data_IF_284506616377
#
_entry.id   IF_284506616377
#
_cell.length_a   1.000
_cell.length_b   1.000
_cell.length_c   1.000
_cell.angle_alpha   90.00
_cell.angle_beta   90.00
_cell.angle_gamma   90.00
#
_symmetry.space_group_name_H-M   'P 1'
#
loop_
_entity.id
_entity.type
_entity.pdbx_description
1 polymer ?
#
# COMPACT_ATOMS: atom_id res chain seq x y z
N UNK A 1 -69.75 -35.32 -2.38
CA UNK A 1 -69.43 -35.97 -0.95
C UNK A 1 -67.30 -35.70 -1.34
N UNK A 2 -67.19 -34.59 -0.17
CA UNK A 2 -66.05 -34.51 0.70
C UNK A 2 -65.22 -35.42 1.18
N UNK A 3 -64.23 -35.63 0.76
CA UNK A 3 -62.73 -35.83 1.67
C UNK A 3 -61.94 -36.01 1.18
N UNK A 4 -61.06 -35.74 1.26
CA UNK A 4 -59.41 -36.40 0.80
C UNK A 4 -58.59 -35.08 0.21
N UNK A 5 -58.24 -34.17 0.54
CA UNK A 5 -57.16 -33.25 -0.03
C UNK A 5 -56.31 -32.34 1.03
N UNK A 6 -55.67 -33.41 2.32
CA UNK A 6 -55.11 -32.59 3.38
C UNK A 6 -54.44 -33.66 3.61
N UNK A 7 -53.14 -33.98 2.92
CA UNK A 7 -51.88 -34.70 3.45
C UNK A 7 -50.54 -34.82 2.34
N UNK A 8 -50.40 -33.96 1.53
CA UNK A 8 -49.21 -34.23 0.83
C UNK A 8 -48.28 -33.18 1.04
N UNK A 9 -48.54 -32.30 1.71
CA UNK A 9 -47.31 -31.65 1.87
C UNK A 9 -46.42 -31.47 2.55
N UNK A 10 -46.15 -32.28 3.74
CA UNK A 10 -44.54 -32.00 4.17
C UNK A 10 -43.85 -33.46 3.77
N UNK A 11 -43.89 -33.61 2.29
CA UNK A 11 -42.84 -34.94 2.35
C UNK A 11 -42.60 -33.98 1.06
N UNK A 12 -43.03 -33.04 -0.14
CA UNK A 12 -42.24 -32.34 -0.12
C UNK A 12 -41.60 -31.29 -0.26
N UNK A 13 -41.29 -30.65 1.36
CA UNK A 13 -40.73 -30.12 1.88
C UNK A 13 -39.34 -30.23 2.17
N UNK A 14 -39.69 -31.41 2.94
CA UNK A 14 -38.38 -32.62 3.24
C UNK A 14 -37.57 -33.03 2.42
N UNK A 15 -37.97 -33.39 1.21
CA UNK A 15 -37.19 -33.70 -0.44
C UNK A 15 -35.98 -32.51 -0.59
N UNK A 16 -36.74 -31.39 -0.67
CA UNK A 16 -36.25 -29.93 -1.33
C UNK A 16 -34.94 -29.89 -0.15
N UNK A 17 -35.55 -30.09 1.53
CA UNK A 17 -34.40 -29.68 2.23
C UNK A 17 -33.03 -30.71 2.03
N UNK A 18 -33.45 -31.78 2.09
CA UNK A 18 -32.38 -33.24 1.78
C UNK A 18 -31.81 -32.58 0.79
N UNK A 19 -32.11 -32.30 -0.63
CA UNK A 19 -32.01 -31.96 -1.62
C UNK A 19 -31.23 -30.72 -1.94
N UNK A 20 -30.85 -29.93 -0.62
CA UNK A 20 -29.88 -28.42 -0.65
C UNK A 20 -29.08 -28.82 0.30
N UNK A 21 -29.21 -29.67 1.59
CA UNK A 21 -28.48 -30.14 2.17
C UNK A 21 -27.55 -30.67 1.37
N UNK A 22 -27.86 -32.01 0.64
CA UNK A 22 -26.53 -32.96 0.21
C UNK A 22 -26.10 -31.94 -1.43
N UNK A 23 -27.15 -30.99 -1.92
CA UNK A 23 -26.00 -29.65 -2.75
C UNK A 23 -24.76 -28.85 -2.55
N UNK A 24 -25.34 -28.79 -0.91
CA UNK A 24 -24.45 -27.81 0.15
C UNK A 24 -23.39 -28.69 0.55
N UNK A 25 -23.18 -30.06 0.73
CA UNK A 25 -22.20 -30.78 1.83
C UNK A 25 -21.62 -31.33 -0.13
N UNK A 26 -22.16 -31.38 -0.86
CA UNK A 26 -21.11 -31.68 -2.36
C UNK A 26 -20.54 -30.98 -3.12
N UNK A 27 -21.20 -29.38 -2.52
CA UNK A 27 -20.31 -28.62 -3.21
C UNK A 27 -19.00 -27.83 -1.97
N UNK A 28 -19.15 -28.23 -0.77
CA UNK A 28 -18.15 -28.53 0.10
C UNK A 28 -17.14 -29.53 0.31
N UNK A 29 -17.79 -30.46 -0.57
CA UNK A 29 -16.47 -31.36 -0.69
C UNK A 29 -15.58 -31.21 -1.92
N UNK A 30 -16.94 -30.73 -3.08
CA UNK A 30 -15.91 -30.29 -4.33
C UNK A 30 -14.70 -29.11 -3.99
N UNK A 31 -15.16 -28.06 -3.10
CA UNK A 31 -14.43 -26.87 -2.55
C UNK A 31 -13.36 -27.30 -2.20
N UNK A 32 -13.05 -28.64 -0.92
CA UNK A 32 -12.12 -29.18 -0.20
C UNK A 32 -11.41 -30.03 -0.89
N UNK A 33 -11.78 -30.65 -2.55
CA UNK A 33 -11.30 -31.12 -3.01
C UNK A 33 -10.68 -30.49 -4.12
N UNK A 34 -10.84 -29.60 -4.51
CA UNK A 34 -10.42 -28.53 -5.17
C UNK A 34 -9.43 -27.39 -4.71
N UNK A 35 -9.15 -27.54 -3.34
CA UNK A 35 -8.20 -27.14 -2.43
C UNK A 35 -7.42 -28.29 -2.02
N UNK A 36 -7.21 -29.45 -2.12
CA UNK A 36 -6.05 -30.18 -1.84
C UNK A 36 -5.37 -30.70 -2.90
N UNK A 37 -6.17 -30.90 -4.38
CA UNK A 37 -5.36 -30.65 -5.65
C UNK A 37 -4.96 -29.49 -5.95
N UNK A 38 -5.29 -28.34 -5.92
CA UNK A 38 -4.68 -26.98 -5.47
C UNK A 38 -3.41 -27.36 -5.00
N UNK A 39 -3.28 -27.54 -3.69
CA UNK A 39 -2.49 -27.57 -2.72
C UNK A 39 -0.95 -28.36 -3.33
N UNK A 40 -1.43 -29.73 -3.60
CA UNK A 40 -0.52 -30.70 -4.13
C UNK A 40 0.58 -30.28 -5.54
N UNK A 41 -0.41 -29.08 -6.15
CA UNK A 41 0.21 -28.57 -7.49
C UNK A 41 1.06 -27.16 -6.77
N UNK A 42 0.45 -26.91 -5.69
CA UNK A 42 1.60 -25.56 -5.33
C UNK A 42 2.10 -25.57 -4.09
N UNK A 43 2.51 -26.40 -3.83
CA UNK A 43 2.86 -26.53 -1.94
C UNK A 43 4.18 -26.00 -1.89
N UNK A 44 5.35 -25.93 -2.96
CA UNK A 44 6.26 -24.93 -2.71
C UNK A 44 5.89 -23.18 -2.83
N UNK A 45 4.60 -23.09 -3.30
CA UNK A 45 4.09 -21.54 -3.39
C UNK A 45 3.41 -21.23 -2.30
N UNK A 46 2.76 -21.92 -1.84
CA UNK A 46 1.87 -22.06 -0.25
C UNK A 46 3.31 -21.61 0.59
N UNK A 47 4.37 -22.66 0.77
CA UNK A 47 4.94 -22.26 1.76
C UNK A 47 6.06 -21.05 1.82
N UNK A 48 6.59 -20.39 0.81
CA UNK A 48 7.17 -19.28 0.11
C UNK A 48 6.10 -18.11 0.40
N UNK A 49 4.75 -18.35 -0.01
CA UNK A 49 4.14 -17.24 0.32
C UNK A 49 3.02 -17.15 1.65
N UNK A 50 2.94 -18.05 2.25
CA UNK A 50 2.24 -17.78 3.79
C UNK A 50 3.78 -17.56 4.58
N UNK A 51 5.00 -17.71 4.67
CA UNK A 51 6.07 -17.36 5.62
C UNK A 51 6.43 -15.92 5.24
N UNK A 52 7.02 -15.63 3.81
CA UNK A 52 6.69 -14.16 3.72
C UNK A 52 5.78 -13.38 3.95
N UNK A 53 4.50 -13.71 3.65
CA UNK A 53 3.57 -12.65 3.76
C UNK A 53 3.56 -12.52 5.35
N UNK A 54 3.66 -13.55 6.19
CA UNK A 54 3.99 -13.16 7.78
C UNK A 54 5.28 -12.77 8.04
N UNK A 55 6.10 -13.10 7.74
CA UNK A 55 7.73 -11.53 7.45
C UNK A 55 6.99 -10.24 7.64
N UNK A 56 6.40 -10.24 6.02
CA UNK A 56 6.16 -8.53 5.53
C UNK A 56 5.16 -8.65 6.89
N UNK A 57 4.88 -8.65 7.44
CA UNK A 57 3.30 -8.51 8.37
C UNK A 57 4.32 -7.71 9.95
N UNK A 58 5.42 -8.88 10.22
CA UNK A 58 6.58 -8.57 11.33
C UNK A 58 6.93 -7.14 10.83
N UNK A 59 7.99 -7.41 9.70
CA UNK A 59 8.43 -5.95 9.23
C UNK A 59 7.76 -5.01 9.09
N UNK A 60 7.04 -4.98 8.66
CA UNK A 60 5.83 -3.57 8.60
C UNK A 60 5.50 -3.08 10.59
N UNK A 61 5.14 -4.35 11.49
CA UNK A 61 4.75 -4.12 12.39
C UNK A 61 5.81 -3.21 13.41
N UNK A 62 7.05 -3.71 12.64
CA UNK A 62 8.24 -2.90 13.83
C UNK A 62 8.33 -1.25 13.00
N UNK A 63 8.42 -1.49 11.27
CA UNK A 63 8.20 -0.39 10.75
C UNK A 63 7.37 1.11 11.70
N UNK A 64 6.16 0.68 11.94
CA UNK A 64 5.16 1.17 12.20
C UNK A 64 5.83 1.67 13.70
N UNK A 65 6.23 0.59 14.71
CA UNK A 65 6.19 1.12 16.01
C UNK A 65 7.40 1.75 16.23
N UNK A 66 9.00 1.44 15.53
CA UNK A 66 9.58 2.71 15.25
C UNK A 66 9.20 4.34 14.98
N UNK A 67 7.93 3.83 13.76
CA UNK A 67 7.49 5.45 14.13
C UNK A 67 6.84 6.14 14.89
N UNK A 68 5.88 5.17 15.61
CA UNK A 68 5.27 6.06 16.84
C UNK A 68 6.53 6.17 17.94
N UNK A 69 7.45 5.05 17.97
CA UNK A 69 8.50 5.29 19.15
C UNK A 69 9.07 7.10 19.03
N UNK A 70 9.22 6.82 17.03
CA UNK A 70 10.03 8.33 17.15
C UNK A 70 9.02 9.45 17.20
N UNK A 71 7.90 9.64 16.89
CA UNK A 71 7.02 10.61 17.37
C UNK A 71 6.57 10.80 18.63
N UNK A 72 6.76 10.12 19.43
CA UNK A 72 6.90 10.08 21.05
C UNK A 72 8.06 10.70 21.64
N UNK A 73 9.11 10.24 20.99
CA UNK A 73 10.30 11.00 21.61
C UNK A 73 11.06 12.24 20.79
N UNK A 74 10.14 12.55 19.92
CA UNK A 74 10.28 13.74 19.28
C UNK A 74 9.33 15.42 19.17
N UNK A 75 8.34 14.51 18.94
CA UNK A 75 7.15 14.96 19.00
C UNK A 75 6.92 15.88 17.60
N UNK A 76 7.69 15.40 16.63
CA UNK A 76 7.98 16.05 15.29
C UNK A 76 7.54 14.93 14.16
N UNK A 77 6.31 15.74 13.54
CA UNK A 77 6.24 15.64 11.81
C UNK A 77 7.14 14.81 11.33
N UNK A 78 8.11 16.24 10.74
CA UNK A 78 9.13 16.24 9.77
C UNK A 78 10.04 15.17 9.97
N UNK A 79 10.36 14.73 11.66
CA UNK A 79 11.29 13.89 11.86
C UNK A 79 10.86 12.07 11.63
N UNK A 80 9.28 11.90 11.88
CA UNK A 80 8.71 10.84 10.93
C UNK A 80 8.86 10.83 9.97
N UNK A 81 8.50 11.60 9.25
CA UNK A 81 8.33 12.04 7.81
C UNK A 81 9.95 11.41 7.25
N UNK A 82 11.18 12.07 7.38
CA UNK A 82 12.33 11.87 7.38
C UNK A 82 12.53 10.22 7.45
N UNK A 83 12.29 9.31 8.15
CA UNK A 83 11.77 7.93 8.29
C UNK A 83 11.23 7.31 7.33
N UNK A 84 10.33 7.66 7.05
CA UNK A 84 9.30 7.17 5.18
C UNK A 84 10.53 7.67 4.57
N UNK A 85 11.11 8.68 4.37
CA UNK A 85 11.51 9.40 2.84
C UNK A 85 13.32 8.50 2.80
N UNK A 86 13.75 8.23 4.15
CA UNK A 86 15.22 7.50 4.31
C UNK A 86 14.54 6.28 3.74
N UNK A 87 13.23 5.48 3.87
CA UNK A 87 13.01 4.47 3.19
C UNK A 87 12.38 4.43 1.57
N UNK A 88 12.46 5.24 1.13
CA UNK A 88 11.55 5.46 -0.09
C UNK A 88 12.48 6.13 -1.24
N UNK A 89 13.26 6.77 -0.49
CA UNK A 89 14.39 7.61 -1.34
C UNK A 89 15.24 6.51 -2.40
N UNK A 90 15.83 5.37 -1.18
CA UNK A 90 16.65 4.20 -2.30
C UNK A 90 15.68 3.87 -3.38
N UNK A 91 14.76 3.32 -2.97
CA UNK A 91 13.63 2.77 -4.28
C UNK A 91 13.52 3.80 -5.66
N UNK A 92 13.12 5.27 -5.10
CA UNK A 92 12.82 5.88 -6.21
C UNK A 92 14.28 6.07 -7.16
N UNK A 93 15.53 5.90 -6.61
CA UNK A 93 16.75 6.21 -7.15
C UNK A 93 17.12 5.09 -7.75
N UNK A 94 16.58 3.87 -6.92
CA UNK A 94 17.70 2.63 -7.38
C UNK A 94 16.53 1.73 -8.49
N UNK A 95 15.17 2.37 -8.26
CA UNK A 95 13.96 1.36 -9.07
C UNK A 95 14.18 1.00 -11.06
N UNK A 96 14.97 1.98 -10.97
CA UNK A 96 15.07 2.30 -12.70
C UNK A 96 16.45 1.16 -12.94
N UNK A 97 16.96 0.71 -11.96
CA UNK A 97 18.78 0.02 -11.71
C UNK A 97 18.07 -1.40 -11.04
N UNK A 98 17.33 -1.43 -10.26
CA UNK A 98 17.05 -2.79 -9.62
C UNK A 98 16.39 -4.26 -10.63
N UNK A 99 15.56 -3.88 -11.37
CA UNK A 99 14.78 -4.78 -12.38
C UNK A 99 16.58 -5.46 -13.45
N UNK A 100 17.29 -4.59 -14.14
CA UNK A 100 18.63 -5.10 -14.74
C UNK A 100 19.33 -5.83 -13.53
N UNK A 101 19.61 -5.19 -12.57
CA UNK A 101 20.48 -5.71 -11.31
C UNK A 101 19.81 -7.19 -10.89
N UNK A 102 18.16 -7.21 -10.70
CA UNK A 102 17.55 -8.52 -10.31
C UNK A 102 17.98 -9.59 -11.30
N UNK A 103 17.63 -9.50 -12.63
CA UNK A 103 17.64 -10.41 -13.87
C UNK A 103 18.99 -10.85 -13.66
N UNK A 104 20.27 -10.25 -13.35
CA UNK A 104 21.56 -11.40 -13.43
C UNK A 104 21.89 -12.01 -12.37
N UNK A 105 21.18 -12.17 -11.37
CA UNK A 105 21.25 -12.82 -9.93
C UNK A 105 20.40 -13.59 -9.90
N UNK A 106 20.52 -14.79 -8.75
CA UNK A 106 20.17 -15.85 -8.25
C UNK A 106 19.58 -15.30 -7.46
N UNK A 107 17.94 -15.92 -8.18
CA UNK A 107 16.80 -14.86 -7.80
C UNK A 107 16.52 -15.31 -5.75
N UNK A 108 16.77 -16.68 -5.24
CA UNK A 108 16.84 -17.28 -3.76
C UNK A 108 17.93 -16.38 -3.45
N UNK A 109 19.15 -16.63 -3.71
CA UNK A 109 20.30 -15.67 -3.13
C UNK A 109 20.33 -14.69 -3.16
N UNK A 110 19.39 -13.74 -3.58
CA UNK A 110 19.16 -12.58 -3.63
C UNK A 110 18.27 -12.08 -2.63
N UNK A 111 17.15 -13.26 -2.41
CA UNK A 111 16.56 -12.92 -1.10
C UNK A 111 16.23 -12.93 0.21
N UNK A 112 17.33 -14.33 0.24
CA UNK A 112 18.47 -14.87 1.43
C UNK A 112 18.89 -13.18 1.90
N UNK A 113 19.75 -12.92 1.23
CA UNK A 113 20.67 -11.97 1.29
C UNK A 113 20.18 -10.56 1.84
N UNK A 114 19.46 -10.29 0.73
CA UNK A 114 18.07 -9.03 1.44
C UNK A 114 17.64 -9.32 2.90
N UNK A 115 16.98 -10.27 2.94
CA UNK A 115 16.52 -10.83 3.88
C UNK A 115 17.31 -10.81 5.43
N UNK A 116 18.84 -11.17 5.21
CA UNK A 116 19.83 -11.27 6.49
C UNK A 116 19.91 -9.72 6.88
N UNK A 117 20.23 -8.99 5.84
CA UNK A 117 20.77 -7.36 6.04
C UNK A 117 18.86 -6.66 6.55
N UNK A 118 18.00 -6.85 6.40
CA UNK A 118 16.68 -6.29 7.28
C UNK A 118 16.72 -7.12 8.38
N UNK A 119 17.01 -8.42 9.05
CA UNK A 119 17.36 -9.10 10.07
C UNK A 119 18.38 -7.93 10.73
N UNK A 120 20.19 -7.74 10.00
CA UNK A 120 20.72 -7.61 10.94
C UNK A 120 20.17 -5.80 11.47
N UNK A 121 19.77 -5.44 10.05
CA UNK A 121 19.15 -3.64 10.77
C UNK A 121 18.21 -3.87 11.62
N UNK A 122 17.60 -4.68 11.88
CA UNK A 122 16.16 -5.12 12.99
C UNK A 122 17.18 -5.56 14.31
N UNK A 123 18.20 -6.43 14.28
CA UNK A 123 19.10 -6.44 15.55
C UNK A 123 19.95 -5.31 16.15
N UNK A 124 19.98 -4.71 14.60
CA UNK A 124 21.18 -3.48 15.71
C UNK A 124 20.11 -2.29 15.91
N UNK A 125 18.84 -2.08 15.89
CA UNK A 125 17.98 -1.83 15.80
C UNK A 125 17.49 -2.02 17.78
N UNK A 126 17.54 -3.07 17.91
CA UNK A 126 16.74 -3.69 18.96
C UNK A 126 17.92 -3.56 20.23
N UNK A 127 19.52 -3.53 20.05
CA UNK A 127 21.10 -3.59 20.29
C UNK A 127 21.08 -2.00 20.96
N UNK A 128 20.90 -0.95 20.19
CA UNK A 128 20.61 0.30 20.04
C UNK A 128 19.63 0.58 21.29
N UNK A 129 17.92 0.28 20.96
CA UNK A 129 17.43 0.51 22.00
C UNK A 129 17.80 -0.28 23.24
N UNK A 130 18.26 -1.29 23.59
CA UNK A 130 18.38 -2.09 25.32
C UNK A 130 19.39 -1.51 25.58
N UNK A 131 20.66 -0.99 25.07
CA UNK A 131 21.50 0.08 25.22
C UNK A 131 21.23 2.00 25.66
N UNK A 132 19.99 2.46 25.68
CA UNK A 132 19.92 3.29 25.59
C UNK A 132 20.81 4.35 24.80
N UNK A 133 21.10 3.99 23.15
CA UNK A 133 21.93 4.71 22.29
C UNK A 133 20.77 4.64 20.92
N UNK A 134 19.79 4.30 21.35
CA UNK A 134 19.17 4.81 19.70
C UNK A 134 18.73 6.17 19.34
N UNK A 135 19.08 6.55 18.40
CA UNK A 135 18.90 7.93 17.84
C UNK A 135 18.35 8.24 16.64
N UNK A 136 17.38 9.09 16.21
CA UNK A 136 17.01 9.02 15.08
C UNK A 136 17.64 9.21 13.77
N UNK A 137 18.75 9.70 14.00
CA UNK A 137 19.85 9.40 12.47
C UNK A 137 20.41 7.69 12.45
N UNK A 138 20.37 6.88 13.38
CA UNK A 138 20.76 5.46 13.26
C UNK A 138 19.58 4.82 12.65
N UNK A 139 18.08 5.26 12.96
CA UNK A 139 16.61 4.79 12.38
C UNK A 139 16.89 5.19 11.17
N UNK A 140 17.08 6.58 10.50
CA UNK A 140 17.19 7.34 8.95
C UNK A 140 18.09 6.11 8.23
N UNK A 141 19.32 5.93 8.95
CA UNK A 141 20.52 5.23 7.95
C UNK A 141 20.00 3.48 8.06
N UNK A 142 19.74 3.12 9.18
CA UNK A 142 19.52 1.90 9.11
C UNK A 142 17.91 1.63 8.23
N UNK A 143 16.97 2.39 8.13
CA UNK A 143 15.64 2.50 6.91
C UNK A 143 16.05 2.31 5.60
N UNK A 144 17.20 3.43 5.82
CA UNK A 144 17.64 3.70 3.98
C UNK A 144 18.18 2.48 3.33
N UNK A 145 18.53 1.30 4.28
CA UNK A 145 19.46 0.32 4.18
C UNK A 145 18.34 -0.45 3.89
N UNK A 146 17.59 -0.42 4.50
CA UNK A 146 16.21 -1.57 4.33
C UNK A 146 15.41 -1.26 3.37
N UNK A 147 15.45 0.22 3.03
CA UNK A 147 14.82 0.73 1.83
C UNK A 147 15.37 0.20 0.58
N UNK A 148 17.04 0.14 0.38
CA UNK A 148 17.41 -0.29 -0.91
C UNK A 148 17.34 -1.78 -0.63
N UNK A 149 17.28 -3.03 -0.20
CA UNK A 149 17.52 -4.10 -0.13
C UNK A 149 16.09 -4.53 -0.36
N UNK A 150 15.15 -3.97 0.11
CA UNK A 150 13.57 -3.80 -0.39
C UNK A 150 13.48 -3.72 -1.89
N UNK A 151 14.09 -2.42 -2.37
CA UNK A 151 14.38 -2.53 -3.93
C UNK A 151 14.63 -3.54 -4.73
N UNK A 152 15.38 -4.56 -4.29
CA UNK A 152 16.20 -5.15 -4.98
C UNK A 152 15.24 -6.52 -4.54
N UNK A 153 15.00 -7.12 -3.48
CA UNK A 153 14.57 -7.94 -3.14
C UNK A 153 12.99 -8.38 -3.68
N UNK A 154 12.27 -6.99 -4.00
CA UNK A 154 10.38 -7.17 -4.59
C UNK A 154 10.69 -7.86 -5.72
N UNK A 155 11.56 -7.35 -6.56
CA UNK A 155 11.80 -7.92 -8.27
C UNK A 155 12.27 -9.25 -8.10
N UNK A 156 12.85 -10.14 -7.55
CA UNK A 156 13.42 -11.25 -7.47
C UNK A 156 12.50 -11.58 -6.68
N UNK A 157 11.81 -11.58 -5.70
CA UNK A 157 10.24 -12.28 -4.53
C UNK A 157 9.62 -12.34 -6.16
N UNK A 158 9.05 -11.55 -7.24
CA UNK A 158 8.22 -11.58 -7.88
C UNK A 158 8.41 -12.68 -9.01
N UNK A 159 9.96 -13.00 -9.78
CA UNK A 159 10.07 -13.67 -10.37
C UNK A 159 10.12 -15.29 -9.45
N UNK A 160 10.76 -15.25 -8.75
CA UNK A 160 10.55 -16.28 -7.83
C UNK A 160 9.63 -17.12 -7.88
N UNK A 161 8.35 -16.36 -6.93
CA UNK A 161 7.12 -16.67 -7.24
C UNK A 161 6.36 -17.52 -8.50
N UNK A 162 6.72 -16.41 -9.49
CA UNK A 162 6.31 -16.76 -11.05
C UNK A 162 6.96 -18.09 -11.61
N UNK A 163 8.40 -18.66 -11.35
CA UNK A 163 8.79 -19.59 -11.59
C UNK A 163 8.48 -21.17 -10.67
N UNK A 164 7.91 -21.17 -9.43
CA UNK A 164 7.25 -21.93 -9.00
C UNK A 164 5.96 -21.93 -9.17
N UNK A 165 5.24 -21.24 -9.80
CA UNK A 165 4.05 -21.49 -10.17
C UNK A 165 3.30 -21.31 -11.77
N UNK A 166 2.87 -23.17 -11.53
CA UNK A 166 2.10 -23.51 -12.96
C UNK A 166 1.17 -22.48 -13.52
N UNK A 167 1.54 -21.90 -14.95
CA UNK A 167 0.85 -21.14 -15.54
C UNK A 167 -0.84 -21.14 -15.82
N UNK A 168 -1.12 -22.10 -15.35
CA UNK A 168 -2.89 -22.82 -15.16
C UNK A 168 -3.25 -22.03 -13.78
N UNK A 169 -2.50 -21.09 -13.01
CA UNK A 169 -2.60 -21.09 -11.36
C UNK A 169 -2.21 -19.48 -11.56
N UNK A 170 -1.89 -18.99 -12.24
CA UNK A 170 -0.93 -17.13 -12.51
C UNK A 170 -2.20 -16.70 -11.65
N UNK A 171 -3.67 -16.63 -12.14
CA UNK A 171 -4.54 -15.79 -11.81
C UNK A 171 -4.98 -15.88 -10.22
N UNK A 172 -4.72 -17.01 -9.80
CA UNK A 172 -4.91 -17.88 -8.42
C UNK A 172 -3.85 -17.36 -7.24
N UNK A 173 -2.90 -17.61 -7.97
CA UNK A 173 -1.60 -16.87 -7.25
C UNK A 173 -1.06 -15.29 -7.09
N UNK A 174 -1.86 -13.89 -7.99
CA UNK A 174 -2.22 -13.14 -8.14
C UNK A 174 -3.28 -12.84 -6.80
N UNK A 175 -4.01 -13.12 -7.00
CA UNK A 175 -5.46 -12.90 -5.93
C UNK A 175 -4.61 -13.47 -4.76
N UNK A 176 -4.30 -14.33 -4.24
CA UNK A 176 -3.70 -14.46 -2.89
C UNK A 176 -2.62 -13.68 -2.47
N UNK A 177 -1.92 -13.24 -3.42
CA UNK A 177 -0.68 -11.76 -3.20
C UNK A 177 -1.53 -10.66 -2.92
N UNK A 178 -2.61 -10.19 -3.44
CA UNK A 178 -3.31 -9.40 -3.47
C UNK A 178 -4.50 -9.42 -1.86
N UNK A 179 -4.68 -10.51 -1.88
CA UNK A 179 -5.03 -10.60 -0.42
C UNK A 179 -4.46 -10.48 0.87
N UNK A 180 -2.58 -10.91 0.59
CA UNK A 180 -1.78 -10.73 1.85
C UNK A 180 -1.66 -9.29 1.91
N UNK A 181 -1.51 -8.51 0.66
CA UNK A 181 -0.99 -7.30 1.13
C UNK A 181 -2.15 -6.44 1.34
N UNK A 182 -3.66 -6.93 1.47
CA UNK A 182 -4.54 -6.10 2.16
C UNK A 182 -4.66 -6.29 3.03
N UNK A 183 -4.88 -7.80 3.83
CA UNK A 183 -4.57 -8.12 5.28
C UNK A 183 -3.57 -7.50 6.14
N UNK A 184 -2.36 -7.30 5.55
CA UNK A 184 -0.76 -6.73 6.52
C UNK A 184 -1.63 -5.35 6.61
N UNK A 185 -1.88 -4.80 4.92
CA UNK A 185 -2.18 -3.22 5.21
C UNK A 185 -3.39 -2.77 6.15
N UNK A 186 -4.18 -3.59 6.52
CA UNK A 186 -5.52 -3.44 7.62
C UNK A 186 -4.43 -4.13 8.97
N UNK A 187 -4.06 -5.14 9.12
CA UNK A 187 -3.76 -5.50 10.58
C UNK A 187 -2.56 -4.83 10.80
N UNK A 188 -1.54 -4.78 9.72
CA UNK A 188 -0.44 -4.02 10.57
C UNK A 188 -0.59 -2.68 11.89
N UNK A 189 -1.36 -1.78 11.37
CA UNK A 189 -1.81 -0.89 12.14
C UNK A 189 -2.17 -1.19 13.50
N UNK A 190 -2.93 -1.86 13.56
CA UNK A 190 -3.79 -2.46 14.70
C UNK A 190 -2.96 -2.77 15.41
N UNK A 191 -2.28 -4.30 14.87
CA UNK A 191 -1.52 -5.39 15.52
C UNK A 191 -0.16 -4.73 16.25
N UNK A 192 0.66 -3.63 15.00
CA UNK A 192 1.53 -3.12 15.58
C UNK A 192 1.54 -1.53 16.87
N UNK A 193 0.28 -1.48 17.12
CA UNK A 193 -0.44 -0.50 17.66
C UNK A 193 -0.43 -1.28 19.29
N UNK A 194 -1.52 -2.58 19.39
CA UNK A 194 -1.59 -3.40 19.94
C UNK A 194 -0.40 -3.77 20.99
N UNK A 195 0.56 -4.50 20.10
CA UNK A 195 1.56 -4.96 20.84
C UNK A 195 2.96 -3.71 21.01
N UNK A 196 2.73 -2.52 20.86
CA UNK A 196 3.59 -1.52 21.05
C UNK A 196 3.21 -0.77 22.82
N UNK A 197 1.99 -0.71 22.70
CA UNK A 197 1.34 0.07 23.91
C UNK A 197 1.03 -1.40 24.92
N UNK A 198 0.82 -2.27 24.89
CA UNK A 198 0.76 -3.08 25.94
C UNK A 198 2.23 -3.83 26.15
N UNK A 199 2.83 -4.00 25.02
CA UNK A 199 4.29 -4.98 25.51
C UNK A 199 5.17 -4.39 25.40
N UNK A 200 5.38 -3.61 24.58
CA UNK A 200 6.57 -2.34 23.92
C UNK A 200 7.39 -2.56 22.98
N UNK A 201 7.92 -1.85 22.38
CA UNK A 201 8.79 -1.89 21.24
C UNK A 201 10.11 -3.17 21.29
N UNK A 202 10.35 -3.87 22.57
CA UNK A 202 10.77 -4.65 22.26
C UNK A 202 10.21 -6.06 22.11
N UNK A 203 9.24 -6.20 22.28
CA UNK A 203 7.94 -7.66 21.67
C UNK A 203 7.95 -7.33 19.92
N UNK A 204 7.74 -5.98 20.08
CA UNK A 204 7.22 -6.01 18.12
C UNK A 204 8.48 -6.66 17.28
N UNK A 205 9.85 -6.35 18.15
CA UNK A 205 11.09 -6.80 17.44
C UNK A 205 10.76 -7.93 17.78
N UNK A 206 11.25 -8.40 19.01
CA UNK A 206 11.32 -10.38 18.89
C UNK A 206 10.05 -10.65 17.65
N UNK A 207 8.92 -10.35 17.42
CA UNK A 207 8.35 -11.06 17.21
C UNK A 207 8.37 -10.86 15.79
N UNK A 208 9.22 -9.97 14.61
CA UNK A 208 9.38 -9.66 13.54
C UNK A 208 10.93 -10.79 13.47
N UNK A 209 11.74 -10.59 14.16
CA UNK A 209 12.94 -11.17 14.06
C UNK A 209 12.60 -13.19 13.94
N UNK A 210 10.91 -13.45 14.53
CA UNK A 210 10.99 -14.74 14.89
C UNK A 210 10.05 -15.04 13.64
N UNK A 211 9.33 -14.09 13.18
CA UNK A 211 8.27 -14.67 11.87
C UNK A 211 9.48 -14.27 10.35
N UNK A 212 10.78 -13.67 10.60
CA UNK A 212 11.73 -13.73 9.72
C UNK A 212 12.54 -15.38 9.94
N UNK A 213 12.75 -15.61 11.01
CA UNK A 213 13.18 -16.95 10.87
C UNK A 213 12.75 -18.01 10.34
N UNK A 214 11.71 -17.83 10.53
CA UNK A 214 10.16 -19.12 10.03
C UNK A 214 10.71 -18.74 8.29
N UNK A 215 10.05 -17.51 7.89
CA UNK A 215 10.48 -17.19 6.32
C UNK A 215 11.80 -17.31 5.87
N UNK A 216 12.93 -17.00 6.49
CA UNK A 216 14.07 -17.59 6.06
C UNK A 216 14.80 -19.04 5.94
N UNK A 217 14.33 -19.69 6.93
CA UNK A 217 14.32 -20.68 6.87
C UNK A 217 13.20 -22.02 5.95
N UNK A 218 12.41 -21.50 5.79
CA UNK A 218 11.76 -21.77 4.52
C UNK A 218 12.31 -21.61 3.33
N UNK A 219 12.74 -20.44 3.15
CA UNK A 219 12.99 -20.34 2.00
C UNK A 219 14.72 -21.56 1.45
N UNK A 220 14.85 -21.08 2.64
CA UNK A 220 16.53 -21.63 2.94
C UNK A 220 16.37 -23.74 2.32
N UNK A 221 15.45 -24.18 3.14
CA UNK A 221 15.25 -25.66 3.24
C UNK A 221 14.14 -25.94 2.10
N UNK A 222 13.08 -25.03 2.29
CA UNK A 222 12.31 -25.77 1.47
C UNK A 222 11.77 -24.94 0.21
N UNK A 223 12.02 -24.14 -0.16
CA UNK A 223 12.12 -23.68 -1.79
C UNK A 223 13.13 -24.23 -2.36
N UNK A 224 12.82 -25.11 -3.93
CA UNK A 224 14.09 -25.40 -4.34
C UNK A 224 13.43 -24.35 -6.01
N UNK A 225 14.20 -23.35 -6.54
CA UNK A 225 13.94 -22.93 -7.24
C UNK A 225 14.87 -23.35 -8.59
N UNK A 226 14.32 -23.46 -9.83
CA UNK A 226 15.10 -23.87 -10.88
C UNK A 226 15.63 -22.73 -11.44
N UNK A 227 16.92 -23.62 -11.59
CA UNK A 227 18.14 -22.50 -12.44
C UNK A 227 17.46 -22.01 -13.52
N UNK A 228 17.49 -20.56 -13.97
CA UNK A 228 17.47 -20.13 -15.22
C UNK A 228 18.83 -20.15 -15.53
N UNK A 229 18.33 -21.00 -16.91
CA UNK A 229 19.40 -21.65 -17.54
C UNK A 229 19.54 -20.22 -18.92
N UNK A 230 20.98 -20.08 -19.03
CA UNK A 230 21.50 -18.54 -19.43
C UNK A 230 21.09 -18.40 -21.22
N UNK A 231 19.99 -19.47 -21.37
CA UNK A 231 19.78 -19.09 -23.14
C UNK A 231 18.65 -18.18 -23.25
N UNK A 232 17.73 -17.59 -22.17
CA UNK A 232 16.65 -16.67 -22.44
C UNK A 232 16.51 -15.17 -22.31
N UNK A 233 18.31 -14.67 -21.98
CA UNK A 233 18.75 -13.70 -21.65
C UNK A 233 18.69 -12.28 -23.07
N UNK A 234 16.94 -11.99 -22.89
CA UNK A 234 16.77 -10.83 -23.78
C UNK A 234 18.03 -10.14 -24.39
N UNK A 235 17.49 -9.61 -25.15
CA UNK A 235 19.11 -8.77 -26.21
C UNK A 235 19.15 -7.81 -25.36
N UNK A 236 20.47 -7.66 -24.69
CA UNK A 236 20.76 -6.18 -24.03
C UNK A 236 20.32 -5.01 -24.54
N UNK A 237 19.53 -4.51 -24.52
CA UNK A 237 19.60 -3.28 -25.00
C UNK A 237 20.26 -2.48 -23.85
N UNK A 238 20.79 -1.39 -24.90
CA UNK A 238 21.62 -0.47 -23.43
C UNK A 238 20.27 0.67 -22.62
N UNK A 239 20.93 0.64 -21.27
CA UNK A 239 20.04 1.39 -20.13
C UNK A 239 19.37 2.39 -21.00
N UNK A 240 20.96 3.75 -21.22
CA UNK A 240 20.29 5.04 -22.21
C UNK A 240 19.23 4.58 -23.27
N UNK A 241 19.23 3.55 -24.21
CA UNK A 241 18.44 3.55 -25.39
C UNK A 241 16.44 3.12 -24.57
N UNK A 242 16.78 2.17 -23.38
CA UNK A 242 15.61 2.07 -23.01
C UNK A 242 14.96 3.59 -22.33
N UNK A 243 15.63 3.79 -21.62
CA UNK A 243 14.93 5.30 -20.80
C UNK A 243 14.52 6.26 -21.89
N UNK A 244 15.50 6.66 -22.77
CA UNK A 244 15.35 7.33 -23.83
C UNK A 244 13.90 6.75 -24.75
N UNK A 245 13.78 5.77 -25.18
CA UNK A 245 12.94 5.26 -25.98
C UNK A 245 11.13 5.46 -25.01
N UNK A 246 11.17 5.23 -24.11
CA UNK A 246 10.18 5.44 -22.50
C UNK A 246 10.00 6.37 -22.80
N UNK A 247 10.78 7.52 -22.51
CA UNK A 247 10.46 9.11 -22.48
C UNK A 247 10.17 10.20 -23.54
N UNK A 248 10.67 9.34 -24.60
CA UNK A 248 10.26 9.82 -26.19
C UNK A 248 8.79 9.55 -26.22
N UNK A 249 8.54 8.07 -26.00
CA UNK A 249 6.99 7.67 -25.98
C UNK A 249 5.97 8.81 -25.09
N UNK A 250 6.49 8.87 -23.98
CA UNK A 250 5.91 9.30 -23.48
C UNK A 250 5.26 10.66 -23.90
N UNK A 251 6.66 11.91 -24.11
CA UNK A 251 6.47 13.38 -24.98
C UNK A 251 5.67 12.89 -26.42
N UNK A 252 5.49 11.63 -26.69
CA UNK A 252 4.73 11.89 -28.35
C UNK A 252 3.28 11.08 -28.59
N UNK A 253 3.10 10.98 -26.75
CA UNK A 253 1.52 10.32 -26.28
C UNK A 253 1.27 11.27 -25.24
N UNK A 254 0.80 12.66 -25.39
CA UNK A 254 0.41 13.48 -24.12
C UNK A 254 -0.67 12.93 -24.13
N UNK A 255 -1.62 12.10 -23.87
CA UNK A 255 -2.66 11.61 -22.84
C UNK A 255 -1.93 11.01 -21.82
N UNK A 256 -0.94 9.92 -21.80
CA UNK A 256 0.22 9.21 -21.08
C UNK A 256 0.55 9.82 -20.31
N UNK A 257 1.09 10.85 -20.55
CA UNK A 257 2.09 12.25 -19.88
C UNK A 257 1.46 13.10 -18.45
N UNK A 258 0.16 13.53 -19.39
CA UNK A 258 -0.78 13.75 -18.35
C UNK A 258 -1.30 13.36 -17.48
N UNK A 259 -1.37 12.10 -17.56
CA UNK A 259 -2.04 10.90 -16.46
C UNK A 259 -0.85 10.67 -15.64
N UNK A 260 0.14 10.62 -15.91
CA UNK A 260 1.34 10.23 -15.18
C UNK A 260 1.47 11.34 -14.62
N UNK A 261 1.41 12.58 -14.56
CA UNK A 261 2.07 14.32 -14.26
C UNK A 261 0.66 14.34 -13.51
N UNK A 262 -0.65 14.01 -13.67
CA UNK A 262 -1.88 14.09 -12.82
C UNK A 262 -1.61 12.92 -11.31
N UNK A 263 -1.39 11.98 -11.69
CA UNK A 263 -1.33 10.92 -10.32
C UNK A 263 0.50 11.30 -9.52
N UNK A 264 1.35 12.16 -10.42
CA UNK A 264 2.30 12.40 -9.29
C UNK A 264 2.15 13.75 -8.87
N UNK A 265 1.14 14.43 -9.01
CA UNK A 265 0.44 15.94 -7.65
C UNK A 265 -0.55 15.10 -7.20
N UNK A 266 -1.68 13.76 -7.47
CA UNK A 266 -1.76 13.22 -6.24
C UNK A 266 -1.34 12.66 -5.52
N UNK A 267 0.00 12.04 -5.38
CA UNK A 267 0.68 11.23 -4.94
C UNK A 267 1.42 11.91 -3.99
N UNK A 268 1.77 13.45 -4.39
CA UNK A 268 2.77 14.33 -3.88
C UNK A 268 1.62 14.44 -2.93
N UNK A 269 0.25 15.02 -3.15
CA UNK A 269 -0.97 15.51 -1.89
C UNK A 269 -1.07 14.21 -1.14
N UNK A 270 -1.08 13.15 -1.53
CA UNK A 270 -1.28 11.72 -0.18
C UNK A 270 -0.20 11.13 0.44
N UNK A 271 1.34 11.58 0.16
CA UNK A 271 2.00 11.22 0.82
C UNK A 271 1.85 12.78 1.76
N UNK A 272 2.33 13.79 1.40
CA UNK A 272 2.09 14.76 2.47
C UNK A 272 0.88 14.65 3.24
N UNK A 273 -0.13 13.93 3.45
CA UNK A 273 -0.97 13.81 4.30
C UNK A 273 -0.54 12.68 5.06
N UNK A 274 0.34 11.67 4.67
CA UNK A 274 0.85 10.21 5.35
C UNK A 274 1.41 11.30 6.28
N UNK A 275 2.43 12.00 6.22
CA UNK A 275 3.27 12.59 6.88
C UNK A 275 2.62 13.19 8.00
N UNK A 276 1.70 14.03 7.78
CA UNK A 276 0.18 15.19 8.98
C UNK A 276 -0.43 13.76 9.94
N UNK A 277 -1.01 12.92 9.26
CA UNK A 277 -2.42 12.27 9.87
C UNK A 277 -1.97 11.63 11.22
N UNK A 278 -0.59 11.18 11.35
CA UNK A 278 -0.04 10.86 12.88
C UNK A 278 0.22 11.92 13.43
N UNK A 279 0.47 12.96 13.03
CA UNK A 279 0.55 14.57 13.95
C UNK A 279 -0.14 15.18 14.44
N UNK A 280 -1.08 14.83 13.60
CA UNK A 280 -2.81 15.06 14.06
C UNK A 280 -3.46 14.13 14.97
N UNK A 281 -3.48 13.39 14.59
CA UNK A 281 -3.93 12.00 15.72
C UNK A 281 -3.29 12.11 17.06
N UNK A 282 -2.00 12.04 17.05
CA UNK A 282 -1.19 11.56 18.38
C UNK A 282 -0.94 13.05 19.34
N UNK A 283 -1.50 14.18 18.75
CA UNK A 283 -1.35 15.40 19.40
C UNK A 283 -2.62 15.68 20.23
N UNK A 284 -3.42 15.29 19.67
CA UNK A 284 -4.93 15.39 20.13
C UNK A 284 -5.59 14.65 21.27
N UNK A 285 -6.63 15.11 22.28
CA UNK A 285 -6.42 14.74 23.37
C UNK A 285 -7.65 13.86 23.20
N UNK A 286 -8.39 13.64 22.42
CA UNK A 286 -9.22 12.61 21.90
C UNK A 286 -8.74 11.55 20.66
N UNK A 287 -7.32 11.58 20.66
CA UNK A 287 -6.26 10.69 19.53
C UNK A 287 -5.48 10.23 20.52
N UNK A 288 -4.44 9.45 19.92
CA UNK A 288 -3.25 8.41 20.62
C UNK A 288 -2.84 7.19 19.92
N UNK A 289 -2.03 6.62 20.08
CA UNK A 289 -1.84 5.25 19.16
C UNK A 289 -3.15 4.44 18.83
N UNK A 290 -3.63 3.89 20.11
CA UNK A 290 -5.07 2.65 19.69
C UNK A 290 -5.82 3.34 18.35
N UNK A 291 -5.82 4.95 18.34
CA UNK A 291 -6.96 5.60 17.73
C UNK A 291 -6.41 5.87 15.99
N UNK A 292 -5.04 6.35 16.42
CA UNK A 292 -4.41 6.33 14.79
C UNK A 292 -4.37 4.81 13.93
N UNK A 293 -3.81 3.88 14.79
CA UNK A 293 -4.10 2.16 14.60
C UNK A 293 -5.32 2.36 13.87
N UNK A 294 -6.39 2.53 14.55
CA UNK A 294 -7.80 1.84 13.65
C UNK A 294 -8.07 3.09 13.11
N UNK A 295 -8.17 4.22 13.17
CA UNK A 295 -7.96 5.21 11.83
C UNK A 295 -7.11 4.62 10.41
N UNK A 296 -5.63 4.41 10.52
CA UNK A 296 -4.94 3.78 9.48
C UNK A 296 -5.54 2.41 9.13
N UNK A 297 -6.39 1.77 9.97
CA UNK A 297 -6.91 0.06 9.38
C UNK A 297 -8.09 0.32 8.95
N UNK A 298 -9.22 1.65 8.67
CA UNK A 298 -9.76 2.01 8.13
C UNK A 298 -9.72 2.24 6.51
N UNK A 299 -8.98 2.96 6.27
CA UNK A 299 -8.31 2.88 5.33
C UNK A 299 -8.09 1.84 4.24
N UNK A 300 -7.23 0.82 5.10
CA UNK A 300 -7.01 -0.63 4.52
C UNK A 300 -8.57 -1.35 4.23
N UNK A 301 -9.50 -1.32 5.39
CA UNK A 301 -10.59 -1.88 4.78
C UNK A 301 -11.69 -1.39 3.38
N UNK A 302 -10.93 0.34 3.74
CA UNK A 302 -12.28 0.93 2.72
C UNK A 302 -11.56 0.43 1.36
N UNK A 303 -10.37 0.18 1.45
CA UNK A 303 -9.49 -0.17 0.08
C UNK A 303 -9.58 -1.87 -0.61
N UNK A 304 -10.25 -2.19 0.93
CA UNK A 304 -10.61 -3.83 0.24
C UNK A 304 -11.97 -3.68 -0.73
N UNK A 305 -12.85 -3.05 0.22
CA UNK A 305 -14.34 -3.23 -0.19
C UNK A 305 -14.16 -2.54 -1.95
N UNK A 306 -13.78 -1.03 -2.08
CA UNK A 306 -13.32 -0.39 -2.85
C UNK A 306 -13.54 -1.05 -4.14
N UNK A 307 -12.20 -2.29 -3.91
CA UNK A 307 -11.64 -3.39 -4.85
C UNK A 307 -12.90 -4.74 -4.85
N UNK A 308 -13.44 -4.81 -4.15
CA UNK A 308 -14.60 -5.61 -4.22
C UNK A 308 -15.87 -5.13 -5.22
N UNK A 309 -16.51 -3.48 -5.09
CA UNK A 309 -16.97 -2.98 -5.46
C UNK A 309 -16.66 -2.74 -7.27
N UNK A 310 -15.60 -3.04 -7.29
CA UNK A 310 -14.68 -2.55 -8.73
C UNK A 310 -15.19 -3.44 -9.27
N UNK A 311 -14.87 -4.84 -8.89
CA UNK A 311 -14.68 -6.31 -9.86
C UNK A 311 -16.72 -6.27 -9.79
N UNK A 312 -17.58 -5.61 -9.16
CA UNK A 312 -18.93 -5.80 -9.39
C UNK A 312 -19.21 -4.60 -10.35
N UNK A 313 -18.68 -3.52 -10.13
CA UNK A 313 -18.97 -2.52 -11.36
C UNK A 313 -18.91 -2.91 -13.20
N UNK A 314 -20.08 -2.10 -13.72
CA UNK A 314 -19.58 -2.62 -15.13
C UNK A 314 -18.78 -1.04 -15.13
N UNK A 315 -18.22 -1.55 -16.33
CA UNK A 315 -17.07 -0.33 -17.10
C UNK A 315 -17.89 0.84 -17.55
N UNK A 316 -17.18 2.01 -17.43
CA UNK A 316 -17.88 3.38 -16.70
C UNK A 316 -17.48 3.52 -18.85
N UNK A 317 -18.40 4.23 -19.21
CA UNK A 317 -18.45 5.03 -20.30
C UNK A 317 -17.16 6.17 -20.87
N UNK A 318 -16.76 6.53 -19.53
CA UNK A 318 -15.40 7.28 -19.65
C UNK A 318 -14.43 7.07 -18.86
N UNK A 319 -13.85 6.59 -18.69
CA UNK A 319 -12.81 6.42 -17.62
C UNK A 319 -11.73 7.73 -17.49
N UNK A 320 -11.33 8.34 -18.59
CA UNK A 320 -10.84 9.42 -17.68
C UNK A 320 -11.60 10.57 -17.28
N UNK A 321 -13.38 11.01 -17.31
CA UNK A 321 -13.69 11.44 -16.23
C UNK A 321 -13.89 10.92 -14.72
N UNK A 322 -14.03 9.49 -14.45
CA UNK A 322 -14.05 8.25 -13.68
C UNK A 322 -12.21 9.14 -12.53
N UNK A 323 -11.39 8.30 -13.63
CA UNK A 323 -9.98 9.12 -13.17
C UNK A 323 -10.03 10.45 -12.17
N UNK A 324 -10.58 11.02 -12.55
CA UNK A 324 -9.78 12.82 -11.75
C UNK A 324 -11.32 13.20 -10.95
N UNK A 325 -12.39 12.49 -10.89
CA UNK A 325 -13.73 12.68 -10.44
C UNK A 325 -13.49 11.95 -9.05
N UNK A 326 -12.79 10.81 -8.89
CA UNK A 326 -12.89 10.01 -7.65
C UNK A 326 -11.82 10.60 -6.97
N UNK A 327 -10.95 11.02 -7.75
CA UNK A 327 -9.61 11.64 -6.73
C UNK A 327 -9.86 13.17 -6.40
N UNK A 328 -10.99 13.29 -6.44
CA UNK A 328 -11.23 15.53 -6.64
C UNK A 328 -12.26 14.78 -5.42
N UNK A 329 -12.98 14.00 -5.17
CA UNK A 329 -14.00 13.49 -4.36
C UNK A 329 -13.27 13.40 -2.65
N UNK A 330 -12.10 12.11 -3.35
CA UNK A 330 -11.62 11.61 -2.40
C UNK A 330 -10.70 12.56 -1.31
N UNK A 331 -9.64 13.19 -2.17
CA UNK A 331 -8.89 14.38 -1.48
C UNK A 331 -9.45 15.16 -1.16
N UNK A 332 -10.67 15.92 -1.93
CA UNK A 332 -11.24 16.98 -0.83
C UNK A 332 -12.09 15.94 0.56
N UNK A 333 -12.91 15.68 0.04
CA UNK A 333 -13.47 14.87 1.55
C UNK A 333 -12.75 14.63 2.55
N UNK A 334 -12.07 13.99 1.97
CA UNK A 334 -11.36 13.32 3.28
C UNK A 334 -10.36 14.46 4.04
N UNK A 335 -9.55 15.18 3.42
CA UNK A 335 -8.86 16.00 3.87
C UNK A 335 -9.73 17.12 4.79
N UNK A 336 -10.81 17.85 4.08
CA UNK A 336 -11.69 18.47 5.21
C UNK A 336 -12.50 18.15 6.11
N UNK A 337 -12.55 17.16 6.11
CA UNK A 337 -13.04 16.34 7.07
C UNK A 337 -11.99 15.57 7.91
N UNK A 338 -10.91 15.15 8.03
CA UNK A 338 -9.88 15.44 9.23
C UNK A 338 -9.34 16.75 9.36
N UNK A 339 -9.25 17.79 8.66
CA UNK A 339 -9.26 19.38 9.48
C UNK A 339 -10.27 19.68 9.98
N UNK A 340 -11.58 19.62 10.15
CA UNK A 340 -12.28 19.92 10.31
C UNK A 340 -12.80 19.36 11.81
N UNK A 341 -12.38 18.13 11.85
CA UNK A 341 -12.89 17.02 13.01
C UNK A 341 -12.25 16.69 14.09
N UNK A 342 -12.53 16.85 15.07
CA UNK A 342 -11.49 16.49 16.63
C UNK A 342 -12.29 15.04 17.38
N UNK A 343 -12.80 14.52 16.37
CA UNK A 343 -13.64 13.04 16.31
C UNK A 343 -12.91 11.99 15.81
N UNK A 344 -12.58 11.21 16.53
CA UNK A 344 -12.33 9.43 16.05
C UNK A 344 -13.01 9.12 15.28
N UNK A 345 -14.14 9.05 15.45
CA UNK A 345 -15.26 8.35 14.71
C UNK A 345 -15.57 9.28 12.85
N UNK A 346 -15.13 10.67 13.41
CA UNK A 346 -15.10 11.38 12.06
C UNK A 346 -13.67 11.23 11.36
N UNK A 347 -12.79 10.82 12.02
CA UNK A 347 -11.64 10.39 11.06
C UNK A 347 -11.59 9.02 10.78
N UNK A 348 -12.16 8.60 11.17
CA UNK A 348 -12.62 7.11 10.06
C UNK A 348 -13.23 7.24 9.34
N UNK A 349 -14.58 7.31 9.01
CA UNK A 349 -15.36 8.02 8.40
C UNK A 349 -14.35 8.80 7.04
N UNK A 350 -13.80 9.33 7.22
CA UNK A 350 -13.20 10.44 6.66
C UNK A 350 -11.78 9.50 5.59
N UNK A 351 -10.87 8.35 6.43
CA UNK A 351 -10.93 7.74 5.96
C UNK A 351 -11.03 6.87 4.87
N UNK A 352 -12.76 6.11 5.45
CA UNK A 352 -13.09 5.52 4.69
C UNK A 352 -13.47 6.09 2.79
N UNK A 353 -14.20 7.49 3.58
CA UNK A 353 -15.08 7.87 2.05
C UNK A 353 -13.69 8.20 1.28
N UNK A 354 -12.33 8.44 1.41
CA UNK A 354 -10.79 8.79 0.62
C UNK A 354 -10.50 7.55 0.04
N UNK A 355 -10.17 6.47 0.94
CA UNK A 355 -9.64 5.50 0.06
C UNK A 355 -10.29 4.18 -0.60
N UNK A 356 -11.93 4.27 -0.79
CA UNK A 356 -12.83 3.31 -1.02
C UNK A 356 -12.59 3.70 -2.58
N UNK A 357 -12.72 5.07 -2.68
CA UNK A 357 -12.23 4.97 -4.45
C UNK A 357 -10.96 5.37 -5.28
N UNK A 358 -10.20 4.99 -4.30
CA UNK A 358 -8.58 4.81 -5.11
C UNK A 358 -8.35 3.34 -5.88
N UNK A 359 -9.24 2.25 -5.27
CA UNK A 359 -9.22 1.15 -6.39
C UNK A 359 -9.87 1.31 -7.92
N UNK A 360 -11.14 2.50 -7.55
CA UNK A 360 -12.06 2.34 -9.33
C UNK A 360 -10.76 3.28 -9.83
N UNK A 361 -10.35 4.15 -9.19
CA UNK A 361 -9.28 5.39 -10.25
C UNK A 361 -8.09 4.19 -10.59
N UNK A 362 -7.40 3.15 -10.20
CA UNK A 362 -6.62 2.80 -10.29
C UNK A 362 -6.86 1.79 -11.41
N UNK A 363 -8.13 1.28 -11.22
CA UNK A 363 -8.62 -0.10 -12.52
C UNK A 363 -8.69 0.71 -13.47
N UNK A 364 -9.29 1.76 -13.84
CA UNK A 364 -9.34 2.79 -14.93
C UNK A 364 -8.16 3.11 -15.50
N UNK A 365 -7.18 3.68 -14.51
CA UNK A 365 -5.98 3.54 -15.31
C UNK A 365 -5.21 2.95 -15.89
N UNK A 366 -5.29 1.55 -15.38
CA UNK A 366 -4.60 0.28 -15.55
C UNK A 366 -4.97 -0.06 -17.20
N UNK A 367 -6.74 0.21 -17.20
CA UNK A 367 -7.02 -0.43 -18.54
C UNK A 367 -6.50 0.71 -19.60
N UNK A 368 -6.60 2.19 -19.49
CA UNK A 368 -6.06 3.18 -20.12
C UNK A 368 -4.80 2.59 -20.41
N UNK A 369 -3.86 2.62 -19.54
CA UNK A 369 -2.60 2.27 -20.15
C UNK A 369 -2.18 0.70 -20.55
N UNK A 370 -2.68 -0.10 -20.27
CA UNK A 370 -2.88 -1.60 -20.84
C UNK A 370 -2.69 -1.47 -22.17
N UNK A 371 -4.26 -0.71 -22.26
CA UNK A 371 -4.80 -0.69 -24.12
C UNK A 371 -3.69 0.43 -24.90
N UNK A 372 -3.42 1.27 -24.74
CA UNK A 372 -2.55 2.69 -25.18
C UNK A 372 -1.14 1.78 -25.29
N UNK A 373 -0.31 1.28 -24.54
CA UNK A 373 0.86 1.43 -24.79
C UNK A 373 0.64 -0.01 -25.14
N UNK A 374 1.96 0.07 -26.43
CA UNK A 374 2.10 -1.44 -27.26
C UNK A 374 3.06 -2.21 -26.22
N UNK A 375 3.11 -3.80 -26.04
CA UNK A 375 3.57 -4.39 -25.51
C UNK A 375 4.92 -4.66 -25.38
N UNK A 376 5.77 -4.45 -26.62
CA UNK A 376 7.00 -4.10 -26.22
C UNK A 376 7.53 -3.40 -25.73
N UNK A 377 6.86 -1.44 -25.53
CA UNK A 377 6.65 -0.53 -25.04
C UNK A 377 6.65 -0.34 -23.54
N UNK A 378 5.95 -1.47 -23.04
CA UNK A 378 5.58 -1.21 -21.52
C UNK A 378 6.28 -1.39 -20.56
N UNK A 379 7.18 -2.46 -20.88
CA UNK A 379 8.17 -2.50 -19.36
C UNK A 379 8.93 -1.36 -19.56
N UNK A 380 9.40 -0.29 -20.65
CA UNK A 380 10.14 0.94 -20.84
C UNK A 380 9.28 1.89 -20.04
N UNK A 381 7.94 2.74 -20.50
CA UNK A 381 7.01 3.47 -20.54
C UNK A 381 6.65 3.28 -18.69
N UNK A 382 6.57 1.91 -18.05
CA UNK A 382 6.23 1.84 -16.39
C UNK A 382 7.13 2.08 -16.13
N UNK A 383 8.44 1.69 -16.31
CA UNK A 383 10.09 2.27 -15.97
C UNK A 383 9.98 3.86 -15.76
N UNK A 384 9.49 4.39 -16.97
CA UNK A 384 9.34 6.07 -16.67
C UNK A 384 8.45 6.41 -16.00
N UNK A 385 7.17 5.89 -16.11
CA UNK A 385 6.62 6.14 -15.09
C UNK A 385 6.52 6.37 -13.57
N UNK A 386 6.48 4.91 -13.60
CA UNK A 386 7.47 4.83 -11.84
C UNK A 386 8.35 5.83 -11.06
N UNK A 387 9.68 6.14 -11.75
CA UNK A 387 10.25 7.03 -11.55
C UNK A 387 9.63 8.53 -11.90
N UNK A 388 8.65 9.17 -12.50
CA UNK A 388 8.23 10.18 -12.72
C UNK A 388 7.08 10.51 -11.78
N UNK A 389 6.39 9.24 -11.10
CA UNK A 389 5.14 9.30 -10.63
C UNK A 389 5.65 9.28 -9.11
N UNK A 390 6.61 8.47 -8.32
CA UNK A 390 6.76 7.99 -7.58
C UNK A 390 8.32 8.81 -6.41
N UNK A 391 8.77 9.77 -7.50
CA UNK A 391 10.00 10.55 -7.21
C UNK A 391 8.70 11.73 -6.12
N UNK A 392 7.81 12.20 -6.18
CA UNK A 392 7.02 13.47 -5.78
C UNK A 392 6.43 12.62 -3.92
N UNK A 393 6.64 11.35 -3.91
CA UNK A 393 6.18 10.61 -2.51
C UNK A 393 7.65 11.42 -1.71
N UNK A 394 9.01 11.12 -1.79
CA UNK A 394 9.49 12.16 -0.83
C UNK A 394 9.39 13.31 -1.02
N UNK A 395 9.17 14.51 -1.85
CA UNK A 395 8.81 15.64 -1.67
C UNK A 395 7.56 15.35 -1.10
N UNK A 396 6.38 15.13 -1.27
CA UNK A 396 4.84 15.64 -0.27
C UNK A 396 5.17 14.78 0.96
N UNK A 397 6.05 13.87 1.49
CA UNK A 397 6.62 13.22 3.06
C UNK A 397 6.91 14.85 3.77
N UNK A 398 8.40 15.40 2.72
CA UNK A 398 8.90 16.24 3.20
C UNK A 398 8.40 17.56 3.96
N UNK A 399 7.30 18.09 2.47
CA UNK A 399 6.28 18.90 2.77
C UNK A 399 5.74 18.91 3.54
N UNK A 400 4.84 17.87 3.83
CA UNK A 400 3.93 17.83 5.14
C UNK A 400 4.58 17.91 6.33
N UNK A 401 5.31 17.10 6.33
CA UNK A 401 6.26 17.08 8.24
C UNK A 401 6.89 18.99 8.56
N UNK A 402 7.43 19.07 7.24
CA UNK A 402 7.65 20.34 7.02
C UNK A 402 6.66 21.68 7.40
N UNK A 403 5.56 21.90 6.97
CA UNK A 403 4.32 22.50 6.92
C UNK A 403 3.75 22.02 8.77
N UNK A 404 3.78 21.14 8.90
CA UNK A 404 3.38 20.95 10.46
C UNK A 404 3.92 21.53 11.27
N UNK A 405 5.48 21.19 11.69
CA UNK A 405 6.48 21.77 12.68
C UNK A 405 6.67 23.17 12.19
N UNK A 406 6.95 23.74 11.19
CA UNK A 406 7.89 24.56 11.22
C UNK A 406 7.19 26.05 10.79
N UNK A 407 5.59 25.98 9.93
CA UNK A 407 5.17 26.78 9.61
C UNK A 407 3.80 26.48 10.46
N UNK A 408 2.49 25.90 10.34
CA UNK A 408 1.29 25.69 11.05
C UNK A 408 1.39 25.32 12.20
N UNK A 409 2.01 24.48 13.04
CA UNK A 409 1.77 24.68 14.75
C UNK A 409 2.47 25.77 14.95
N UNK A 410 3.70 26.53 14.96
CA UNK A 410 4.23 27.72 14.96
C UNK A 410 2.76 28.88 14.87
N UNK A 411 1.98 28.84 13.86
CA UNK A 411 1.24 30.25 13.67
C UNK A 411 0.23 29.68 14.89
N UNK A 412 -0.44 28.37 14.59
CA UNK A 412 -0.89 27.97 15.95
C UNK A 412 -0.66 28.31 17.16
N UNK A 413 -0.17 28.20 17.49
CA UNK A 413 0.83 28.36 18.58
C UNK A 413 0.58 30.05 19.11
N UNK A 414 0.77 31.01 17.91
CA UNK A 414 0.87 32.64 18.10
C UNK A 414 -0.31 33.21 18.35
N UNK A 415 -0.72 34.79 19.09
CA UNK A 415 -1.44 35.18 19.21
C UNK A 415 -2.51 35.76 17.75
N UNK A 416 -2.11 35.37 16.59
CA UNK A 416 -2.59 35.47 15.43
C UNK A 416 -3.62 34.54 15.18
N UNK A 417 -3.60 33.54 15.73
CA UNK A 417 -4.33 32.64 15.33
C UNK A 417 -5.53 32.54 16.37
N UNK A 418 -5.65 33.34 17.43
CA UNK A 418 -7.16 33.65 18.48
C UNK A 418 -7.88 33.89 17.25
N UNK A 419 -9.43 33.34 17.15
CA UNK A 419 -10.77 33.62 16.86
C UNK A 419 -10.55 32.56 15.53
N UNK A 420 -10.93 33.06 14.60
CA UNK A 420 -11.41 32.27 13.27
C UNK A 420 -10.61 31.03 13.16
N UNK A 421 -9.31 30.89 13.37
CA UNK A 421 -8.38 29.73 13.14
C UNK A 421 -8.63 28.87 14.49
N UNK A 422 -8.92 28.91 15.20
CA UNK A 422 -8.80 28.58 16.55
C UNK A 422 -10.40 27.68 16.33
N UNK A 423 -11.41 28.44 16.55
CA UNK A 423 -12.38 27.86 16.51
C UNK A 423 -12.76 26.96 14.64
N UNK A 424 -11.99 26.73 13.55
CA UNK A 424 -11.95 26.15 12.67
C UNK A 424 -11.01 24.72 13.06
N UNK A 425 -9.86 25.02 13.58
CA UNK A 425 -9.12 24.19 13.34
C UNK A 425 -8.91 23.38 14.79
N UNK A 426 -9.57 23.80 15.89
CA UNK A 426 -9.40 23.72 17.46
C UNK A 426 -7.92 24.24 18.16
N UNK A 427 -7.64 23.88 19.19
CA UNK A 427 -6.86 24.91 19.99
C UNK A 427 -5.65 23.75 20.47
N UNK A 428 -4.52 24.33 20.77
CA UNK A 428 -3.55 22.96 21.09
C UNK A 428 -2.78 22.58 20.20
N UNK A 429 -1.99 21.51 21.05
CA UNK A 429 -1.46 20.56 19.76
C UNK A 429 -1.84 19.86 18.72
N UNK A 430 -1.31 19.87 17.55
CA UNK A 430 -1.85 18.85 16.51
C UNK A 430 -3.31 19.86 15.58
N UNK A 431 -3.53 21.30 15.94
CA UNK A 431 -4.09 22.45 15.54
C UNK A 431 -3.26 22.54 14.10
N UNK A 432 -2.03 22.76 14.13
CA UNK A 432 -1.58 23.43 13.14
C UNK A 432 -1.58 22.35 12.01
N UNK A 433 -1.46 21.13 12.43
CA UNK A 433 -1.47 19.46 11.58
C UNK A 433 -3.15 19.65 10.93
N UNK A 434 -4.01 20.03 11.49
CA UNK A 434 -5.49 19.94 11.41
C UNK A 434 -4.84 21.12 9.75
N UNK A 435 -4.66 22.48 10.22
CA UNK A 435 -4.56 23.25 8.95
C UNK A 435 -3.85 23.06 7.89
N UNK A 436 -2.55 22.13 8.39
CA UNK A 436 -1.95 21.53 7.20
C UNK A 436 -3.41 20.27 6.11
N UNK A 437 -3.77 19.45 6.65
CA UNK A 437 -4.69 18.90 6.37
C UNK A 437 -5.59 19.97 5.04
N UNK A 438 -6.18 20.89 5.84
CA UNK A 438 -7.37 21.88 5.45
C UNK A 438 -6.16 22.11 4.01
N UNK A 439 -4.98 22.65 3.92
CA UNK A 439 -4.28 23.62 2.90
C UNK A 439 -4.26 22.08 1.79
N UNK A 440 -3.66 20.78 2.23
CA UNK A 440 -3.62 19.49 1.19
C UNK A 440 -5.22 19.27 0.61
N UNK A 441 -6.45 19.27 1.11
CA UNK A 441 -7.70 19.22 0.65
C UNK A 441 -7.49 20.89 -0.33
N UNK A 442 -6.96 21.62 -0.43
CA UNK A 442 -7.16 23.07 -1.07
C UNK A 442 -6.56 22.26 -2.28
N UNK A 443 -5.25 21.73 -2.34
CA UNK A 443 -4.36 21.58 -3.29
C UNK A 443 -4.54 20.18 -3.68
N UNK A 444 -4.88 19.39 -2.92
CA UNK A 444 -5.71 18.49 -3.68
C UNK A 444 -6.70 18.51 -4.95
N UNK A 445 -7.80 19.11 -4.44
CA UNK A 445 -8.53 19.64 -5.18
C UNK A 445 -8.47 20.69 -6.54
N UNK A 446 -7.31 21.47 -6.22
CA UNK A 446 -6.70 22.35 -7.60
C UNK A 446 -5.72 21.53 -8.49
N UNK A 447 -5.28 20.34 -7.92
CA UNK A 447 -4.65 18.81 -8.74
C UNK A 447 -5.95 18.75 -9.31
N UNK A 448 -6.75 17.91 -9.40
CA UNK A 448 -7.77 17.48 -9.59
C UNK A 448 -8.57 18.27 -10.48
N UNK A 449 -8.63 19.35 -10.44
CA UNK A 449 -9.51 20.47 -11.41
C UNK A 449 -9.14 21.09 -12.83
N UNK A 450 -7.64 21.15 -12.38
CA UNK A 450 -5.96 21.74 -13.08
C UNK A 450 -6.10 20.55 -13.96
N UNK A 451 -6.10 19.57 -13.53
CA UNK A 451 -5.68 17.88 -14.56
C UNK A 451 -7.09 17.94 -15.30
N UNK A 452 -7.91 17.75 -14.72
CA UNK A 452 -9.58 17.48 -14.98
C UNK A 452 -10.10 18.75 -16.30
N UNK A 453 -9.77 19.56 -16.14
CA UNK A 453 -9.79 20.46 -17.29
C UNK A 453 -9.01 19.90 -18.42
N UNK A 454 -7.85 19.55 -18.54
CA UNK A 454 -6.56 19.18 -19.18
C UNK A 454 -7.27 17.87 -20.06
N UNK A 455 -7.38 16.85 -18.99
CA UNK A 455 -7.96 15.91 -19.58
C UNK A 455 -9.37 15.56 -20.58
N UNK A 456 -10.05 16.66 -19.60
CA UNK A 456 -11.35 16.55 -20.58
C UNK A 456 -11.09 16.90 -22.38
N UNK A 457 -9.72 17.25 -22.59
CA UNK A 457 -9.60 17.75 -24.19
C UNK A 457 -9.41 16.31 -24.59
N UNK A 458 -8.64 15.20 -23.98
CA UNK A 458 -8.46 13.70 -24.55
C UNK A 458 -9.89 12.71 -24.52
N UNK A 459 -10.52 12.40 -26.13
CA UNK A 459 -11.16 11.30 -25.37
C UNK A 459 -10.13 10.03 -25.77
N UNK A 460 -10.92 9.05 -24.80
CA UNK A 460 -10.50 7.74 -24.55
C UNK A 460 -11.93 6.91 -25.34
N UNK A 461 -11.76 6.14 -26.07
CA UNK A 461 -13.05 5.14 -26.71
C UNK A 461 -11.92 3.39 -26.44
N UNK A 462 -12.72 3.03 -25.43
CA UNK A 462 -12.34 1.57 -25.55
C UNK A 462 -12.28 0.83 -26.69
N UNK A 463 -11.45 0.47 -26.99
CA UNK A 463 -10.88 -0.64 -28.18
C UNK A 463 -11.50 -2.13 -28.09
#
# INVERSE_FOLDING_TARGET
CSHGIYDLLPFASHKLYLRRAVQNVMHCKCSMQGLRTLYGGLKTFFILWSTQSLSQLGSAMTSFALFLWLYEQTGSALQTALLSICSYAPYVVMSIFAGALSDRWDKKKTMLVCDTFAACTTVAVLILLRTDLLRPWHMYALNAINGLMNTVQQPASDVAMTMITPKRHYQKVSGMRSFSNSLITILNPVLATAVFSFAGMDVVIYLDLMTFAVAFFALLVGVKLPLLTEGEASQKESFEVTVKSGLRYLRDNRLILVLILFLAGVNFVASAFDAVLPALILSRENGGETVLGTVSSCAGIATLLGSIIVTILPAPKNRIRVIYLTMLFSLGTENFLLAFSQSPVLWCVGQIIGWILVPLMNANLDVILRSTIPLELQGRVYSCRNTLQFFTIPLGLFAGGFLVDHVCEPIMASDMARGLLTDLFGQGKGSGAAMVMFILGIAGVCVCLIFGRILRKYKYEDR
#
